data_IF_841559819105
#
_entry.id   IF_841559819105
#
_cell.length_a   1.000
_cell.length_b   1.000
_cell.length_c   1.000
_cell.angle_alpha   90.00
_cell.angle_beta   90.00
_cell.angle_gamma   90.00
#
_symmetry.space_group_name_H-M   'P 1'
#
loop_
_entity.id
_entity.type
_entity.pdbx_description
1 polymer ?
#
# COMPACT_ATOMS: atom_id res chain seq x y z
N UNK A 1 22.33 45.97 -20.05
CA UNK A 1 21.39 45.23 -20.74
C UNK A 1 21.27 43.55 -20.08
N UNK A 2 22.73 43.37 -19.91
CA UNK A 2 22.59 41.67 -19.28
C UNK A 2 21.92 41.58 -17.68
N UNK A 3 21.80 43.15 -16.64
CA UNK A 3 21.50 42.70 -15.04
C UNK A 3 20.15 42.63 -15.40
N UNK A 4 19.64 43.53 -16.06
CA UNK A 4 17.78 42.91 -16.16
C UNK A 4 16.97 41.64 -16.62
N UNK A 5 18.28 40.91 -17.71
CA UNK A 5 18.05 39.73 -17.82
C UNK A 5 17.74 38.81 -17.10
N UNK A 6 19.09 39.14 -16.50
CA UNK A 6 19.49 38.01 -14.61
C UNK A 6 18.51 38.28 -14.20
N UNK A 7 18.18 39.63 -13.72
CA UNK A 7 17.45 39.51 -12.21
C UNK A 7 15.80 39.30 -12.69
N UNK A 8 15.84 39.36 -14.34
CA UNK A 8 14.32 38.53 -14.68
C UNK A 8 14.54 37.27 -14.56
N UNK A 9 15.31 36.55 -15.13
CA UNK A 9 15.41 34.86 -15.10
C UNK A 9 15.52 34.86 -13.54
N UNK A 10 15.92 35.14 -12.65
CA UNK A 10 16.14 34.72 -11.17
C UNK A 10 14.83 35.04 -10.35
N UNK A 11 14.24 35.96 -11.45
CA UNK A 11 12.56 35.79 -10.37
C UNK A 11 11.72 34.86 -10.87
N UNK A 12 12.05 34.33 -12.11
CA UNK A 12 11.38 32.97 -12.82
C UNK A 12 11.78 31.89 -12.17
N UNK A 13 12.96 31.37 -12.39
CA UNK A 13 13.83 30.57 -11.78
C UNK A 13 13.36 29.75 -10.19
N UNK A 14 13.14 30.75 -8.95
CA UNK A 14 12.96 30.49 -7.89
C UNK A 14 12.09 30.04 -7.42
N UNK A 15 10.48 29.95 -8.07
CA UNK A 15 9.46 29.80 -7.93
C UNK A 15 9.38 28.63 -8.49
N UNK A 16 9.51 28.54 -9.56
CA UNK A 16 9.97 26.68 -10.62
C UNK A 16 10.91 25.99 -9.53
N UNK A 17 12.06 26.18 -9.21
CA UNK A 17 12.81 25.46 -8.19
C UNK A 17 11.65 25.25 -6.90
N UNK A 18 11.42 26.42 -6.59
CA UNK A 18 10.37 25.51 -4.94
C UNK A 18 9.05 25.23 -5.63
N UNK A 19 8.68 25.17 -6.74
CA UNK A 19 7.60 24.36 -6.83
C UNK A 19 8.03 23.13 -7.17
N UNK A 20 9.37 22.61 -7.82
CA UNK A 20 9.25 21.48 -8.40
C UNK A 20 9.94 20.68 -6.66
N UNK A 21 10.95 21.43 -5.75
CA UNK A 21 10.98 20.73 -4.80
C UNK A 21 9.76 20.49 -3.64
N UNK A 22 8.47 20.84 -3.71
CA UNK A 22 7.48 20.89 -3.44
C UNK A 22 6.58 19.45 -3.85
N UNK A 23 6.48 19.73 -5.26
CA UNK A 23 6.12 18.53 -5.98
C UNK A 23 6.82 17.28 -5.74
N UNK A 24 8.00 17.12 -5.57
CA UNK A 24 8.85 15.94 -5.59
C UNK A 24 8.45 15.80 -3.88
N UNK A 25 8.93 16.27 -3.04
CA UNK A 25 8.10 16.00 -1.87
C UNK A 25 6.75 15.41 -1.89
N UNK A 26 5.63 16.01 -2.36
CA UNK A 26 4.15 15.58 -1.87
C UNK A 26 4.27 13.94 -2.88
N UNK A 27 5.17 13.88 -3.58
CA UNK A 27 5.02 12.55 -4.71
C UNK A 27 6.05 11.49 -3.86
N UNK A 28 7.06 12.08 -3.30
CA UNK A 28 7.53 10.94 -2.31
C UNK A 28 6.84 10.64 -1.30
N UNK A 29 5.94 11.27 -0.91
CA UNK A 29 5.50 10.93 0.44
C UNK A 29 3.73 10.50 -0.03
N UNK A 30 3.31 10.88 -1.05
CA UNK A 30 2.58 9.53 -1.50
C UNK A 30 2.89 8.08 -1.80
N UNK A 31 3.70 7.97 -2.92
CA UNK A 31 4.69 6.82 -2.83
C UNK A 31 4.71 6.54 -1.40
N UNK A 32 4.80 6.83 -0.50
CA UNK A 32 5.64 6.12 0.70
C UNK A 32 4.41 6.07 1.58
N UNK A 33 3.17 6.65 1.49
CA UNK A 33 1.94 6.15 2.33
C UNK A 33 1.13 5.12 1.22
N UNK A 34 1.67 5.01 0.22
CA UNK A 34 0.79 4.39 -0.50
C UNK A 34 1.51 2.75 -0.90
N UNK A 35 2.71 2.54 -0.57
CA UNK A 35 3.50 1.81 -0.83
C UNK A 35 4.14 1.02 0.78
N UNK A 36 3.65 1.43 1.57
CA UNK A 36 3.97 1.45 2.59
C UNK A 36 3.93 -0.38 3.41
N UNK A 37 5.18 -1.09 2.91
CA UNK A 37 4.87 -2.45 3.39
C UNK A 37 4.53 -3.00 4.94
N UNK A 38 3.54 -3.60 4.99
CA UNK A 38 3.26 -4.29 6.35
C UNK A 38 3.54 -5.68 6.87
N UNK A 39 3.73 -6.22 7.70
CA UNK A 39 3.85 -7.47 8.09
C UNK A 39 2.96 -7.51 9.59
N UNK A 40 1.93 -8.63 9.10
CA UNK A 40 1.25 -8.69 10.56
C UNK A 40 0.68 -9.64 10.35
N UNK A 41 -0.07 -10.65 11.58
CA UNK A 41 -1.44 -11.54 11.45
C UNK A 41 -2.43 -10.80 11.06
N UNK A 42 -3.25 -11.87 10.26
CA UNK A 42 -4.53 -11.28 9.72
C UNK A 42 -5.70 -12.44 9.67
N UNK A 43 -6.85 -11.54 9.68
CA UNK A 43 -7.95 -13.01 9.53
C UNK A 43 -8.48 -12.83 7.71
N UNK A 44 -8.61 -13.83 7.57
CA UNK A 44 -9.29 -14.24 6.28
C UNK A 44 -10.54 -14.16 6.55
N UNK A 45 -11.68 -12.94 6.14
CA UNK A 45 -12.97 -12.77 6.07
C UNK A 45 -13.97 -13.04 4.59
N UNK A 46 -12.92 -12.47 3.58
CA UNK A 46 -13.49 -13.10 2.62
C UNK A 46 -12.77 -13.04 1.30
N UNK A 47 -13.00 -14.08 0.26
CA UNK A 47 -12.19 -14.52 -0.64
C UNK A 47 -13.17 -14.20 -2.19
N UNK A 48 -12.64 -13.65 -2.95
CA UNK A 48 -13.25 -13.86 -4.00
C UNK A 48 -12.23 -13.71 -5.56
N UNK A 49 -12.75 -14.07 -6.82
CA UNK A 49 -12.10 -13.81 -7.99
C UNK A 49 -13.13 -12.85 -9.08
N UNK A 50 -12.77 -12.31 -9.79
CA UNK A 50 -13.24 -11.11 -10.80
C UNK A 50 -12.00 -11.17 -11.79
N UNK A 51 -12.82 -12.21 -13.06
CA UNK A 51 -11.92 -11.74 -14.43
C UNK A 51 -10.83 -12.76 -13.80
N UNK A 52 -9.58 -12.35 -14.60
CA UNK A 52 -8.01 -13.08 -14.27
C UNK A 52 -8.03 -12.20 -12.42
N UNK A 53 -8.31 -11.84 -11.91
CA UNK A 53 -7.54 -10.88 -10.98
C UNK A 53 -8.40 -11.70 -9.22
N UNK A 54 -7.80 -11.44 -8.84
CA UNK A 54 -7.99 -12.55 -7.33
C UNK A 54 -7.48 -11.39 -5.81
N UNK A 55 -8.92 -11.22 -5.09
CA UNK A 55 -9.23 -10.39 -4.11
C UNK A 55 -9.33 -11.34 -2.73
N UNK A 56 -8.47 -10.88 -1.70
CA UNK A 56 -8.86 -11.27 0.07
C UNK A 56 -9.60 -10.13 0.46
N UNK A 57 -10.09 -10.28 1.45
CA UNK A 57 -10.71 -9.25 2.20
C UNK A 57 -10.21 -10.01 3.73
N UNK A 58 -9.38 -8.70 4.44
CA UNK A 58 -8.94 -9.16 5.92
C UNK A 58 -9.06 -8.44 7.17
N UNK A 59 -9.56 -9.05 8.20
CA UNK A 59 -9.59 -7.66 9.34
C UNK A 59 -7.86 -8.35 9.70
N UNK A 60 -7.36 -7.31 10.86
CA UNK A 60 -5.84 -7.43 11.35
C UNK A 60 -6.67 -7.37 12.88
N UNK A 61 -6.27 -7.95 13.87
CA UNK A 61 -6.37 -7.73 15.05
C UNK A 61 -5.78 -5.92 15.20
N UNK A 62 -5.51 -5.29 15.16
CA UNK A 62 -5.41 -4.26 15.97
C UNK A 62 -6.38 -3.32 15.32
N UNK A 63 -6.98 -3.34 14.39
CA UNK A 63 -8.41 -2.77 14.56
C UNK A 63 -9.20 -2.81 14.89
N UNK A 64 -9.39 -1.79 16.34
CA UNK A 64 -10.67 -2.36 17.06
C UNK A 64 -12.14 -1.64 16.56
N UNK A 65 -12.05 -0.95 14.71
CA UNK A 65 -13.12 -1.14 14.30
C UNK A 65 -13.38 -2.24 13.65
N UNK A 66 -14.67 -3.21 14.17
CA UNK A 66 -15.14 -4.02 13.75
C UNK A 66 -15.52 -3.99 11.99
N UNK A 67 -15.88 -2.92 11.66
CA UNK A 67 -16.35 -2.45 10.12
C UNK A 67 -14.97 -2.45 9.21
N UNK A 68 -14.02 -1.97 9.80
CA UNK A 68 -12.78 -2.11 8.78
C UNK A 68 -12.81 -3.38 8.57
N UNK A 69 -12.86 -3.17 6.64
CA UNK A 69 -12.09 -4.68 6.14
C UNK A 69 -11.59 -3.98 5.37
N UNK A 70 -10.12 -4.78 4.67
CA UNK A 70 -9.13 -3.94 3.81
C UNK A 70 -9.53 -5.35 3.09
N UNK A 71 -9.64 -4.68 1.25
CA UNK A 71 -9.60 -5.59 0.22
C UNK A 71 -8.15 -5.57 -0.02
N UNK A 72 -7.39 -6.97 -0.81
CA UNK A 72 -6.22 -6.61 -1.04
C UNK A 72 -6.51 -7.74 -2.29
N UNK A 73 -5.66 -7.03 -3.55
CA UNK A 73 -5.79 -7.89 -4.36
C UNK A 73 -4.38 -8.78 -4.49
N UNK A 74 -4.49 -10.36 -4.90
CA UNK A 74 -3.24 -11.49 -4.79
C UNK A 74 -2.61 -11.59 -6.09
N UNK A 75 -2.17 -12.94 -5.82
CA UNK A 75 -2.03 -14.04 -7.24
C UNK A 75 -2.53 -15.37 -6.56
N UNK A 76 -2.92 -15.66 -8.00
CA UNK A 76 -3.77 -17.15 -7.78
C UNK A 76 -2.90 -17.89 -6.19
N UNK A 77 -1.77 -18.07 -6.54
CA UNK A 77 -0.87 -18.88 -5.91
C UNK A 77 -1.23 -18.94 -4.36
N UNK A 78 -1.26 -17.33 -4.26
CA UNK A 78 -1.35 -17.11 -2.23
C UNK A 78 -3.08 -17.33 -2.05
N UNK A 79 -3.96 -16.68 -3.09
CA UNK A 79 -5.26 -17.21 -2.61
C UNK A 79 -5.84 -17.99 -2.65
N UNK A 80 -5.16 -19.41 -3.34
CA UNK A 80 -5.02 -21.09 -3.35
C UNK A 80 -4.75 -20.75 -1.71
N UNK A 81 -3.66 -20.13 -1.00
CA UNK A 81 -3.02 -20.82 0.34
C UNK A 81 -4.03 -20.70 1.40
N UNK A 82 -4.78 -19.85 1.65
CA UNK A 82 -5.96 -19.24 2.56
C UNK A 82 -7.36 -19.95 2.39
N UNK A 83 -8.28 -19.83 3.40
CA UNK A 83 -9.15 -20.19 3.21
C UNK A 83 -10.24 -19.28 4.15
N UNK A 84 -11.39 -18.74 4.19
CA UNK A 84 -12.23 -18.28 4.77
C UNK A 84 -12.45 -18.33 6.40
N UNK A 85 -11.99 -17.59 7.31
CA UNK A 85 -11.74 -18.03 8.31
C UNK A 85 -10.56 -17.98 9.04
N UNK A 86 -9.60 -17.83 8.42
CA UNK A 86 -8.20 -18.46 8.47
C UNK A 86 -7.15 -17.57 9.09
N UNK A 87 -6.43 -17.66 10.12
CA UNK A 87 -5.93 -16.19 10.36
C UNK A 87 -4.33 -17.13 10.02
N UNK A 88 -3.99 -16.15 9.83
CA UNK A 88 -2.21 -16.48 8.80
C UNK A 88 -1.59 -15.02 8.93
N UNK A 89 -0.20 -15.37 8.89
CA UNK A 89 0.89 -14.24 8.95
C UNK A 89 0.86 -13.39 7.33
N UNK A 90 0.38 -12.02 7.16
CA UNK A 90 0.27 -11.85 6.19
C UNK A 90 1.23 -10.49 6.11
N UNK A 91 1.99 -11.02 4.49
CA UNK A 91 3.22 -9.99 4.49
C UNK A 91 2.35 -9.05 2.93
N UNK A 92 2.17 -7.54 3.61
CA UNK A 92 1.13 -6.86 2.19
C UNK A 92 1.78 -5.26 2.01
N UNK A 93 1.33 -5.22 1.05
CA UNK A 93 1.24 -3.34 1.06
C UNK A 93 0.00 -2.72 0.72
N UNK A 94 -0.20 -1.75 2.06
CA UNK A 94 -1.83 -1.13 2.07
C UNK A 94 -1.59 0.34 2.01
N UNK A 95 -2.12 0.82 1.12
CA UNK A 95 -2.48 2.48 1.17
C UNK A 95 -3.46 3.16 2.13
N UNK A 96 -2.26 4.01 2.97
CA UNK A 96 -3.44 4.69 4.09
C UNK A 96 -4.58 5.70 3.32
N UNK A 97 -4.21 6.05 1.82
CA UNK A 97 -4.92 7.24 1.29
C UNK A 97 -6.28 6.00 0.74
N UNK A 98 -5.95 5.07 -0.04
CA UNK A 98 -7.16 4.56 -0.71
C UNK A 98 -8.34 3.47 -0.15
N UNK A 99 -6.97 2.76 1.26
CA UNK A 99 -7.57 1.68 1.90
C UNK A 99 -7.50 0.35 1.02
N UNK A 100 -6.50 0.20 0.03
CA UNK A 100 -6.85 -0.72 -1.01
C UNK A 100 -5.08 -1.27 -0.81
N UNK A 101 -4.69 -2.52 -0.87
CA UNK A 101 -3.12 -2.58 -0.99
C UNK A 101 -3.17 -4.07 -2.02
N UNK A 102 -2.46 -4.82 -2.03
CA UNK A 102 -1.61 -6.16 -2.47
C UNK A 102 -1.36 -6.98 -1.68
N UNK A 103 -1.41 -8.23 -1.64
CA UNK A 103 -0.72 -9.28 -0.84
C UNK A 103 0.71 -9.42 -1.37
N UNK A 104 1.39 -9.56 -0.93
CA UNK A 104 2.98 -10.40 -0.88
C UNK A 104 2.91 -11.57 -1.09
N UNK A 105 2.72 -12.21 0.18
CA UNK A 105 2.96 -12.90 0.67
C UNK A 105 2.01 -13.64 2.01
N UNK A 106 1.60 -15.06 2.06
CA UNK A 106 0.88 -15.39 2.99
C UNK A 106 1.77 -16.33 3.79
N UNK A 107 2.25 -15.98 5.04
CA UNK A 107 2.88 -17.55 5.85
C UNK A 107 1.92 -18.15 6.60
N UNK A 108 1.87 -19.38 6.29
CA UNK A 108 1.02 -20.38 6.92
C UNK A 108 1.77 -20.68 7.76
N UNK A 109 1.84 -20.84 9.09
CA UNK A 109 1.72 -21.29 10.42
C UNK A 109 2.61 -23.04 10.05
N UNK A 110 3.98 -23.16 10.11
CA UNK A 110 4.84 -24.33 10.22
C UNK A 110 3.83 -25.45 11.16
N UNK A 111 4.02 -26.85 10.32
CA UNK A 111 3.62 -27.34 11.02
C UNK A 111 4.52 -28.14 12.27
N UNK A 112 4.13 -28.23 13.21
CA UNK A 112 5.01 -28.75 14.62
C UNK A 112 5.91 -29.54 14.30
N UNK A 113 6.75 -29.23 14.14
CA UNK A 113 7.76 -30.45 14.45
C UNK A 113 7.79 -31.29 15.54
N UNK A 114 6.97 -32.81 15.17
CA UNK A 114 6.74 -33.66 16.17
C UNK A 114 7.75 -34.64 16.43
#
# INVERSE_FOLDING_TARGET
>A
MGELTVKAYRKRIVPVIILSIVVTALTALYIHMTYFPMACEVRITDKYAAGSAYYVEIITPDTHDSDYRAKFSCSKEEYDKVDIGDTVFCEFHHSGVTHKGSVHRFKLPEPDPA
#
